data_IF_730874565805
#
_entry.id   IF_730874565805
#
_cell.length_a   1.000
_cell.length_b   1.000
_cell.length_c   1.000
_cell.angle_alpha   90.00
_cell.angle_beta   90.00
_cell.angle_gamma   90.00
#
_symmetry.space_group_name_H-M   'P 1'
#
loop_
_entity.id
_entity.type
_entity.pdbx_description
1 polymer ?
#
# COMPACT_ATOMS: atom_id res chain seq x y z
N UNK A 1 -2.14 -14.36 3.10
CA UNK A 1 -2.43 -14.90 4.65
C UNK A 1 -4.21 -14.67 4.43
N UNK A 2 -4.46 -15.06 5.54
CA UNK A 2 -6.30 -14.90 5.64
C UNK A 2 -6.54 -13.62 6.13
N UNK A 3 -7.33 -13.03 5.24
CA UNK A 3 -8.14 -11.52 5.42
C UNK A 3 -6.97 -10.43 4.24
N UNK A 4 -5.99 -11.16 3.70
CA UNK A 4 -5.25 -9.80 3.08
C UNK A 4 -6.05 -8.87 2.24
N UNK A 5 -7.26 -9.36 1.83
CA UNK A 5 -8.66 -8.00 0.72
C UNK A 5 -9.20 -7.90 1.96
N UNK A 6 -8.85 -7.92 3.33
CA UNK A 6 -9.46 -6.51 4.33
C UNK A 6 -8.57 -6.25 5.23
N UNK A 7 -7.09 -5.90 4.58
CA UNK A 7 -6.22 -5.16 5.18
C UNK A 7 -5.57 -6.18 5.78
N UNK A 8 -4.68 -7.26 5.54
CA UNK A 8 -3.93 -8.33 5.90
C UNK A 8 -4.07 -8.48 7.03
N UNK A 9 -5.00 -9.15 7.29
CA UNK A 9 -5.27 -9.39 9.21
C UNK A 9 -4.73 -10.61 9.57
N UNK A 10 -4.36 -11.40 8.80
CA UNK A 10 -3.49 -12.78 8.90
C UNK A 10 -2.01 -12.44 8.66
N UNK A 11 -1.54 -11.25 8.22
CA UNK A 11 0.03 -10.81 8.49
C UNK A 11 -0.33 -9.91 9.24
N UNK A 12 -0.61 -8.99 9.13
CA UNK A 12 -0.34 -8.32 10.86
C UNK A 12 -0.70 -9.26 12.31
N UNK A 13 -1.49 -9.98 11.64
CA UNK A 13 -1.01 -11.01 13.41
C UNK A 13 0.03 -11.69 13.44
N UNK A 14 0.89 -12.14 12.28
CA UNK A 14 1.70 -13.05 12.16
C UNK A 14 2.70 -11.74 12.57
N UNK A 15 2.87 -10.38 12.36
CA UNK A 15 4.10 -9.21 12.56
C UNK A 15 3.48 -9.52 14.44
N UNK A 16 2.65 -8.94 14.39
CA UNK A 16 2.30 -8.96 16.11
C UNK A 16 2.37 -9.49 16.90
N UNK A 17 2.80 -11.21 16.95
CA UNK A 17 2.53 -11.89 17.56
C UNK A 17 3.94 -13.39 17.55
N UNK A 18 4.44 -13.34 16.01
CA UNK A 18 5.52 -13.94 15.85
C UNK A 18 6.63 -13.26 15.02
N UNK A 19 6.82 -12.16 15.76
CA UNK A 19 8.29 -10.91 15.16
C UNK A 19 9.14 -11.77 15.09
N UNK A 20 9.82 -12.18 16.61
CA UNK A 20 10.85 -12.97 16.45
C UNK A 20 10.74 -14.58 15.77
N UNK A 21 9.80 -14.67 15.60
CA UNK A 21 10.11 -15.81 14.59
C UNK A 21 10.48 -15.32 13.36
N UNK A 22 9.55 -13.82 12.49
CA UNK A 22 9.52 -13.39 11.46
C UNK A 22 11.62 -12.60 11.85
N UNK A 23 11.55 -12.08 12.19
CA UNK A 23 13.05 -11.71 12.29
C UNK A 23 14.31 -12.27 12.09
N UNK A 24 14.16 -14.05 11.66
CA UNK A 24 14.84 -15.04 11.15
C UNK A 24 15.22 -14.84 9.50
N UNK A 25 14.29 -14.15 9.27
CA UNK A 25 14.22 -14.36 7.70
C UNK A 25 15.04 -12.54 7.16
N UNK A 26 15.40 -12.53 6.05
CA UNK A 26 15.66 -11.45 5.37
C UNK A 26 15.46 -10.78 4.49
N UNK A 27 13.99 -11.86 4.02
CA UNK A 27 13.36 -11.58 2.75
C UNK A 27 12.01 -12.17 3.15
N UNK A 28 10.87 -10.81 2.59
CA UNK A 28 9.79 -11.84 2.23
C UNK A 28 9.05 -11.00 0.94
N UNK A 29 8.92 -12.31 0.25
CA UNK A 29 8.26 -11.99 -0.80
C UNK A 29 6.48 -12.19 -1.90
N UNK A 30 6.17 -11.38 -1.78
CA UNK A 30 4.61 -11.60 -2.36
C UNK A 30 4.82 -11.37 -4.14
N UNK A 31 4.21 -12.92 -3.97
CA UNK A 31 3.95 -12.90 -5.92
C UNK A 31 2.51 -12.33 -5.96
N UNK A 32 1.83 -11.05 -6.28
CA UNK A 32 0.40 -10.75 -5.97
C UNK A 32 0.49 -9.53 -6.61
N UNK A 33 1.27 -9.16 -7.37
CA UNK A 33 1.27 -7.49 -8.06
C UNK A 33 0.69 -7.75 -9.37
N UNK A 34 0.12 -7.17 -10.14
CA UNK A 34 -0.39 -6.75 -11.37
C UNK A 34 0.72 -6.48 -12.61
N UNK A 35 0.34 -6.31 -13.50
CA UNK A 35 1.52 -6.50 -14.72
C UNK A 35 2.41 -7.35 -14.73
N UNK A 36 3.63 -7.32 -15.24
CA UNK A 36 4.61 -8.32 -15.26
C UNK A 36 6.40 -7.60 -15.54
N UNK A 37 6.16 -6.73 -15.20
CA UNK A 37 7.51 -6.01 -14.96
C UNK A 37 8.23 -5.62 -13.59
N UNK A 38 7.21 -5.36 -12.89
CA UNK A 38 7.49 -4.85 -11.59
C UNK A 38 8.33 -5.45 -10.42
N UNK A 39 9.19 -4.73 -9.73
CA UNK A 39 9.51 -5.07 -8.16
C UNK A 39 9.59 -4.12 -7.26
N UNK A 40 8.59 -4.55 -6.52
CA UNK A 40 8.40 -3.22 -5.81
C UNK A 40 9.19 -2.45 -4.69
N UNK A 41 9.57 -1.55 -4.50
CA UNK A 41 10.55 -1.07 -3.63
C UNK A 41 9.82 -0.43 -2.31
N UNK A 42 8.52 0.09 -2.40
CA UNK A 42 7.92 0.86 -1.64
C UNK A 42 6.43 0.61 -1.83
N UNK A 43 6.28 0.52 -0.37
CA UNK A 43 4.46 0.27 -0.49
C UNK A 43 3.59 1.02 1.07
N UNK A 44 2.68 0.77 1.37
CA UNK A 44 1.68 1.82 1.94
C UNK A 44 2.32 2.52 3.61
N UNK A 45 3.19 1.51 4.58
CA UNK A 45 4.52 2.25 5.32
C UNK A 45 5.69 2.94 4.26
N UNK A 46 5.82 3.06 3.39
CA UNK A 46 7.24 3.43 2.83
C UNK A 46 8.33 2.55 2.15
N UNK A 47 9.15 2.95 2.00
CA UNK A 47 10.10 1.65 1.51
C UNK A 47 10.00 0.12 2.31
N UNK A 48 10.09 -0.26 1.47
CA UNK A 48 9.94 -2.16 1.70
C UNK A 48 10.88 -3.30 1.22
N UNK A 49 11.56 -2.73 0.67
CA UNK A 49 13.05 -3.03 0.27
C UNK A 49 14.43 -2.15 -0.40
N UNK A 50 15.53 -2.85 -0.43
CA UNK A 50 16.95 -1.83 -0.61
C UNK A 50 16.51 -1.34 -1.63
N UNK A 51 16.75 -0.63 -2.86
CA UNK A 51 17.39 -0.55 -4.60
C UNK A 51 17.77 -1.75 -4.92
N UNK A 52 19.24 -1.88 -3.93
CA UNK A 52 20.26 -2.98 -4.44
C UNK A 52 19.88 -4.08 -4.47
N UNK A 53 18.85 -4.45 -3.63
CA UNK A 53 17.92 -5.75 -3.30
C UNK A 53 17.04 -6.23 -4.91
N UNK A 54 16.47 -4.93 -4.96
CA UNK A 54 14.89 -4.58 -6.15
C UNK A 54 16.01 -5.26 -7.37
N UNK A 55 16.92 -4.22 -8.08
CA UNK A 55 17.81 -4.28 -8.99
C UNK A 55 18.32 -5.68 -9.16
N UNK A 56 18.97 -6.51 -8.21
CA UNK A 56 19.96 -7.65 -8.52
C UNK A 56 18.01 -8.56 -8.20
N UNK A 57 17.39 -8.70 -7.87
CA UNK A 57 16.34 -9.67 -7.77
C UNK A 57 15.96 -9.56 -9.67
N UNK A 58 15.59 -8.35 -9.95
CA UNK A 58 15.03 -7.89 -11.34
C UNK A 58 16.42 -8.60 -12.61
N UNK A 59 17.25 -8.42 -12.21
CA UNK A 59 18.61 -8.49 -13.08
C UNK A 59 18.47 -10.49 -13.09
N UNK A 60 18.63 -10.94 -11.85
CA UNK A 60 18.76 -12.44 -11.79
C UNK A 60 17.44 -12.97 -12.57
N UNK A 61 15.92 -12.44 -12.54
CA UNK A 61 15.01 -13.05 -13.41
C UNK A 61 14.70 -12.75 -15.27
N UNK A 62 15.43 -11.44 -15.12
CA UNK A 62 15.51 -10.98 -16.49
C UNK A 62 16.51 -11.94 -17.00
N UNK A 63 17.68 -12.43 -16.23
CA UNK A 63 18.59 -13.36 -16.82
C UNK A 63 17.79 -14.97 -16.78
N UNK A 64 16.88 -14.97 -16.15
CA UNK A 64 16.48 -16.57 -16.26
C UNK A 64 15.64 -16.87 -17.23
N UNK A 65 14.71 -15.74 -17.88
CA UNK A 65 14.11 -15.68 -19.40
C UNK A 65 14.20 -14.37 -20.28
N UNK A 66 14.60 -14.51 -20.94
CA UNK A 66 14.65 -13.24 -22.35
C UNK A 66 13.43 -12.38 -22.42
N UNK A 67 12.11 -12.77 -21.66
CA UNK A 67 11.10 -12.22 -22.14
C UNK A 67 10.85 -11.45 -21.24
N UNK A 68 11.65 -11.13 -20.03
CA UNK A 68 10.87 -10.47 -18.70
C UNK A 68 12.30 -9.33 -18.92
N UNK A 69 11.18 -8.45 -18.29
CA UNK A 69 11.54 -6.89 -18.11
C UNK A 69 11.74 -6.41 -16.72
N UNK A 70 12.16 -6.94 -16.07
CA UNK A 70 11.37 -6.63 -14.27
C UNK A 70 12.68 -5.37 -13.83
N UNK A 71 12.02 -4.74 -13.15
CA UNK A 71 12.54 -3.18 -12.85
C UNK A 71 11.87 -2.59 -11.30
N UNK A 72 12.76 -2.30 -10.54
CA UNK A 72 12.30 -1.71 -9.32
C UNK A 72 11.30 -0.37 -9.87
N UNK A 73 10.08 -0.61 -9.19
CA UNK A 73 8.70 0.42 -8.97
C UNK A 73 8.31 0.64 -7.89
N UNK A 74 8.49 1.75 -7.77
CA UNK A 74 8.06 2.40 -6.39
C UNK A 74 6.44 3.07 -5.59
N UNK A 75 5.87 2.19 -7.31
CA UNK A 75 4.44 2.46 -7.20
C UNK A 75 3.37 1.64 -6.70
N UNK A 76 4.58 0.71 -5.78
CA UNK A 76 3.38 -0.31 -4.53
C UNK A 76 2.50 -0.04 -3.47
N UNK A 77 1.33 -0.47 -3.53
CA UNK A 77 0.22 0.26 -2.74
C UNK A 77 0.09 -0.42 -1.52
N UNK A 78 -0.20 -2.00 -1.43
CA UNK A 78 -0.48 -2.50 0.05
C UNK A 78 -0.21 -4.38 -0.69
N UNK A 79 0.47 -5.08 0.70
CA UNK A 79 0.43 -6.53 0.29
C UNK A 79 0.59 -7.38 1.30
N UNK A 80 0.50 -8.36 1.87
CA UNK A 80 0.72 -8.92 3.13
C UNK A 80 2.08 -8.63 3.68
N UNK A 81 2.79 -8.52 2.82
CA UNK A 81 4.58 -8.35 3.06
C UNK A 81 4.92 -6.97 3.78
N UNK A 82 3.59 -5.76 3.81
CA UNK A 82 3.73 -4.32 3.85
C UNK A 82 4.01 -4.78 5.93
N UNK A 83 3.27 -5.48 6.09
CA UNK A 83 3.03 -5.85 7.43
C UNK A 83 4.04 -6.35 8.09
N UNK A 84 5.45 -6.85 7.74
CA UNK A 84 6.37 -7.56 7.97
C UNK A 84 8.09 -6.21 7.57
N UNK A 85 7.33 -5.03 7.10
CA UNK A 85 8.47 -4.05 6.90
C UNK A 85 9.55 -4.03 8.20
N UNK A 86 8.83 -4.00 9.17
CA UNK A 86 9.54 -3.29 10.23
C UNK A 86 10.21 -4.49 10.66
N UNK A 87 10.15 -5.49 10.79
CA UNK A 87 11.06 -6.45 10.94
C UNK A 87 11.54 -7.16 10.36
N UNK A 88 11.44 -7.64 8.68
CA UNK A 88 12.46 -8.56 7.86
C UNK A 88 12.87 -7.20 6.66
N UNK A 89 13.77 -7.49 6.29
CA UNK A 89 14.64 -6.49 5.71
C UNK A 89 14.41 -5.72 4.59
N UNK A 90 14.00 -7.52 3.65
CA UNK A 90 14.06 -7.03 1.98
C UNK A 90 12.45 -7.71 1.84
N UNK A 91 11.49 -7.02 1.85
CA UNK A 91 9.87 -6.75 1.86
C UNK A 91 9.95 -6.51 0.27
N UNK A 92 8.99 -7.47 -0.62
CA UNK A 92 8.68 -7.24 -1.98
C UNK A 92 7.45 -7.56 -2.27
N UNK A 93 6.84 -7.05 -3.58
CA UNK A 93 5.25 -7.71 -4.22
C UNK A 93 5.84 -7.55 -5.63
N UNK A 94 6.18 -8.92 -6.41
CA UNK A 94 6.58 -8.94 -7.58
C UNK A 94 5.29 -9.05 -8.65
N UNK A 95 5.47 -8.36 -9.65
CA UNK A 95 4.39 -8.87 -11.13
C UNK A 95 4.32 -9.85 -11.53
N UNK A 96 2.98 -11.12 -11.75
CA UNK A 96 2.71 -11.86 -11.77
C UNK A 96 1.96 -12.21 -13.17
N UNK A 97 1.89 -10.80 -13.78
CA UNK A 97 1.00 -11.59 -15.05
C UNK A 97 -0.46 -11.09 -14.98
N UNK A 98 -0.70 -10.47 -13.68
CA UNK A 98 -2.58 -10.34 -14.28
C UNK A 98 -2.77 -8.85 -14.07
N UNK A 99 -4.24 -8.80 -14.62
CA UNK A 99 -4.76 -7.21 -15.22
C UNK A 99 -6.45 -7.07 -14.92
N UNK A 100 -6.73 -5.88 -14.46
CA UNK A 100 -7.75 -5.35 -14.30
C UNK A 100 -8.33 -6.51 -12.39
N UNK A 101 -6.97 -6.61 -12.40
CA UNK A 101 -7.73 -6.88 -10.57
C UNK A 101 -8.63 -6.37 -10.05
N UNK A 102 -9.32 -6.96 -9.46
CA UNK A 102 -10.55 -6.74 -8.19
C UNK A 102 -12.07 -5.96 -8.82
N UNK A 103 -12.33 -7.13 -10.51
CA UNK A 103 -13.22 -6.80 -11.75
C UNK A 103 -13.63 -7.90 -11.42
N UNK A 104 -14.78 -8.08 -12.28
CA UNK A 104 -15.30 -9.41 -13.31
C UNK A 104 -14.79 -9.44 -14.70
N UNK A 105 -13.85 -8.79 -14.74
CA UNK A 105 -12.67 -9.05 -16.02
C UNK A 105 -11.27 -9.25 -16.03
N UNK A 106 -11.11 -9.55 -14.93
CA UNK A 106 -9.86 -9.76 -14.19
C UNK A 106 -9.26 -11.38 -15.05
N UNK A 107 -8.16 -10.92 -15.21
CA UNK A 107 -7.18 -12.01 -16.50
C UNK A 107 -6.00 -12.35 -15.83
N UNK A 108 -5.59 -13.45 -16.12
CA UNK A 108 -3.59 -13.64 -15.43
C UNK A 108 -3.01 -14.40 -16.92
N UNK A 109 -2.27 -13.69 -17.46
CA UNK A 109 -1.08 -14.54 -18.25
C UNK A 109 -0.79 -15.43 -17.96
N UNK A 110 -1.13 -16.39 -18.30
CA UNK A 110 -0.98 -18.01 -18.10
C UNK A 110 0.55 -18.11 -18.71
N UNK A 111 1.32 -17.55 -19.62
CA UNK A 111 2.61 -18.21 -19.82
C UNK A 111 3.66 -17.35 -19.46
N UNK A 112 3.15 -15.90 -19.02
CA UNK A 112 4.12 -15.03 -18.06
C UNK A 112 4.27 -15.93 -16.78
N UNK A 113 3.41 -16.30 -16.30
CA UNK A 113 2.52 -17.14 -14.61
C UNK A 113 3.77 -18.17 -14.89
N UNK A 114 3.36 -19.36 -15.94
CA UNK A 114 4.29 -20.09 -15.63
C UNK A 114 6.05 -20.03 -15.75
N UNK A 115 6.36 -19.23 -16.89
CA UNK A 115 7.50 -18.65 -17.16
C UNK A 115 8.25 -18.29 -15.80
N UNK A 116 7.68 -17.49 -14.61
CA UNK A 116 8.01 -16.80 -13.83
C UNK A 116 8.13 -17.76 -12.34
N UNK A 117 7.12 -18.74 -12.94
CA UNK A 117 7.38 -19.80 -11.65
C UNK A 117 8.53 -20.79 -11.80
N UNK A 118 8.93 -20.82 -13.44
CA UNK A 118 10.27 -21.19 -13.68
C UNK A 118 11.42 -20.56 -13.30
N UNK A 119 10.87 -18.92 -13.18
CA UNK A 119 12.22 -18.74 -12.98
C UNK A 119 13.01 -18.65 -11.63
N UNK A 120 12.03 -18.40 -10.41
CA UNK A 120 12.20 -17.55 -9.52
C UNK A 120 12.78 -19.18 -8.35
N UNK A 121 12.46 -20.17 -9.44
CA UNK A 121 13.30 -21.29 -8.84
C UNK A 121 14.72 -21.27 -9.47
N UNK A 122 15.78 -20.83 -10.21
CA UNK A 122 16.82 -20.24 -10.59
C UNK A 122 17.20 -19.39 -9.96
N UNK A 123 17.10 -17.94 -9.45
CA UNK A 123 17.10 -17.18 -8.36
C UNK A 123 17.91 -17.21 -7.44
N UNK A 124 19.21 -16.60 -7.35
CA UNK A 124 20.21 -17.53 -6.22
C UNK A 124 19.68 -16.61 -5.47
N UNK A 125 18.72 -16.68 -4.09
CA UNK A 125 17.78 -16.49 -3.06
C UNK A 125 19.01 -15.82 -1.91
N UNK A 126 19.82 -16.66 -2.06
CA UNK A 126 21.16 -16.38 -0.59
C UNK A 126 22.36 -15.44 -1.04
N UNK A 127 22.07 -15.28 -2.52
CA UNK A 127 23.30 -13.97 -2.90
C UNK A 127 22.46 -12.76 -3.22
N UNK A 128 21.26 -12.50 -3.20
CA UNK A 128 20.74 -11.09 -3.02
C UNK A 128 20.88 -10.77 -1.98
N UNK A 129 21.40 -9.09 -2.12
CA UNK A 129 21.76 -8.26 -1.21
C UNK A 129 20.58 -8.07 0.29
N UNK A 130 20.94 -7.94 1.13
CA UNK A 130 19.88 -7.26 2.41
C UNK A 130 20.88 -6.26 3.02
N UNK A 131 20.23 -4.96 2.57
CA UNK A 131 20.92 -3.81 2.97
C UNK A 131 20.14 -2.46 3.74
N UNK A 132 18.77 -2.82 3.51
CA UNK A 132 17.59 -2.49 4.90
C UNK A 132 17.45 -2.27 6.43
N UNK A 133 17.57 -1.87 6.69
CA UNK A 133 17.27 -1.88 8.34
C UNK A 133 16.10 -2.01 8.93
N UNK A 134 15.29 -2.96 9.10
CA UNK A 134 13.69 -3.19 9.89
C UNK A 134 13.51 -1.89 10.50
N UNK A 135 12.48 -1.18 10.86
CA UNK A 135 11.89 0.15 11.36
C UNK A 135 13.24 0.96 11.54
N UNK A 136 13.60 1.40 10.62
CA UNK A 136 14.62 2.49 9.94
C UNK A 136 13.49 3.10 8.87
N UNK A 137 13.06 3.85 9.20
CA UNK A 137 11.97 4.61 8.28
C UNK A 137 13.37 5.46 7.22
N UNK A 138 13.59 5.11 6.16
CA UNK A 138 14.40 6.14 5.50
C UNK A 138 13.39 7.39 5.02
N UNK A 139 14.22 8.44 5.09
CA UNK A 139 13.09 9.57 5.05
C UNK A 139 13.27 10.10 3.40
N UNK A 140 13.39 8.96 2.39
CA UNK A 140 13.47 9.56 1.13
C UNK A 140 12.62 8.74 0.00
N UNK A 141 11.43 8.52 0.06
CA UNK A 141 10.53 8.09 -0.97
C UNK A 141 10.07 9.06 -1.43
N UNK A 142 10.36 10.10 -2.67
CA UNK A 142 9.94 11.15 -2.96
C UNK A 142 8.00 11.04 -3.63
N UNK A 143 7.75 9.88 -3.66
CA UNK A 143 6.49 9.49 -3.85
C UNK A 143 5.33 9.29 -2.85
N UNK A 144 6.18 8.75 -1.81
CA UNK A 144 4.81 9.12 -0.73
C UNK A 144 5.01 9.81 0.59
N UNK A 145 5.14 10.72 0.44
CA UNK A 145 6.06 12.07 1.44
C UNK A 145 4.44 12.89 2.07
N UNK A 146 3.30 12.07 1.74
CA UNK A 146 2.35 12.32 2.22
C UNK A 146 1.73 11.04 3.07
N UNK A 147 1.94 9.93 3.07
CA UNK A 147 1.23 8.90 4.06
C UNK A 147 2.15 8.84 5.41
N UNK A 148 3.91 8.15 5.09
CA UNK A 148 5.14 8.12 5.97
C UNK A 148 5.43 9.07 7.32
N UNK A 149 5.01 10.31 7.08
CA UNK A 149 5.50 11.37 8.31
C UNK A 149 4.45 11.64 8.82
N UNK A 150 2.73 11.37 8.95
CA UNK A 150 2.10 11.36 9.68
C UNK A 150 1.96 11.38 11.29
N UNK A 151 2.79 10.40 11.65
CA UNK A 151 3.18 9.55 13.11
C UNK A 151 3.84 10.34 14.02
N UNK A 152 4.45 11.92 12.97
CA UNK A 152 5.91 12.46 13.72
C UNK A 152 6.10 14.08 13.49
N UNK A 153 5.10 14.54 12.90
CA UNK A 153 5.08 15.98 13.22
C UNK A 153 4.10 16.52 12.68
N UNK A 154 3.51 16.74 13.90
CA UNK A 154 1.89 17.92 13.55
C UNK A 154 2.94 19.78 12.76
N UNK A 155 2.95 19.90 11.91
CA UNK A 155 2.29 21.03 11.17
C UNK A 155 1.99 21.19 9.36
N UNK A 156 1.21 20.73 9.20
CA UNK A 156 0.80 20.82 7.64
C UNK A 156 0.98 22.40 7.23
N UNK A 157 1.67 23.16 6.47
CA UNK A 157 2.10 24.37 5.63
C UNK A 157 1.60 23.88 4.32
N UNK A 158 0.27 24.41 3.88
CA UNK A 158 -0.08 24.45 2.68
C UNK A 158 0.45 25.12 1.47
N UNK A 159 1.33 24.64 0.18
CA UNK A 159 1.26 24.95 -0.52
C UNK A 159 0.75 24.56 -1.67
N UNK A 160 0.57 25.33 -2.94
CA UNK A 160 -0.79 25.32 -3.86
C UNK A 160 -0.13 24.19 -4.96
N UNK A 161 1.04 23.38 -5.07
CA UNK A 161 0.91 21.96 -5.73
C UNK A 161 0.38 21.01 -4.78
N UNK A 162 0.43 21.13 -3.54
CA UNK A 162 -0.28 19.89 -2.47
C UNK A 162 -1.85 19.66 -2.92
N UNK A 163 -2.66 20.79 -3.29
CA UNK A 163 -3.78 20.75 -3.44
C UNK A 163 -4.37 19.28 -4.41
N UNK A 164 -3.74 19.49 -5.62
CA UNK A 164 -3.42 18.54 -6.54
C UNK A 164 -3.79 16.79 -6.17
N UNK A 165 -1.95 16.63 -5.07
CA UNK A 165 -1.95 15.54 -4.90
C UNK A 165 -3.08 15.01 -3.75
N UNK A 166 -3.50 16.01 -2.51
CA UNK A 166 -4.45 15.30 -1.89
C UNK A 166 -5.86 15.16 -2.19
N UNK A 167 -6.16 15.53 -3.38
CA UNK A 167 -7.34 15.34 -4.10
C UNK A 167 -6.98 14.13 -4.62
N UNK A 168 -5.91 13.25 -5.18
CA UNK A 168 -5.73 12.42 -5.74
C UNK A 168 -5.53 11.15 -4.76
N UNK A 169 -4.82 11.36 -3.51
CA UNK A 169 -5.12 11.08 -1.98
C UNK A 169 -6.76 10.41 -2.20
N UNK A 170 -7.55 11.36 -1.89
CA UNK A 170 -8.98 11.25 -1.72
C UNK A 170 -9.48 10.69 -2.86
N UNK A 171 -9.52 10.34 -3.95
CA UNK A 171 -9.90 9.43 -4.88
C UNK A 171 -9.43 8.22 -4.94
N UNK A 172 -8.24 8.06 -4.75
CA UNK A 172 -7.45 6.62 -3.86
C UNK A 172 -8.15 5.98 -2.63
N UNK A 173 -8.13 6.74 -1.61
CA UNK A 173 -8.86 6.24 -0.70
C UNK A 173 -10.43 6.03 -0.45
N UNK A 174 -11.34 7.02 -1.44
CA UNK A 174 -12.51 6.67 -1.59
C UNK A 174 -12.63 5.01 -2.71
N UNK A 175 -11.54 5.10 -3.44
CA UNK A 175 -12.05 3.92 -4.17
C UNK A 175 -11.36 2.51 -3.42
N UNK A 176 -10.60 2.40 -2.38
CA UNK A 176 -10.70 1.65 -1.78
C UNK A 176 -11.41 1.36 -0.76
N UNK A 177 -11.88 2.54 -0.16
CA UNK A 177 -13.09 2.59 0.98
C UNK A 177 -14.55 1.87 -0.26
N UNK A 178 -14.51 1.57 -0.90
CA UNK A 178 -15.74 0.53 -2.22
C UNK A 178 -15.15 -0.60 -2.00
N UNK A 179 -13.86 -1.53 -1.30
CA UNK A 179 -14.27 -2.43 -1.37
C UNK A 179 -13.32 -3.02 0.03
N UNK A 180 -14.25 -2.10 0.94
CA UNK A 180 -14.48 -2.18 2.36
C UNK A 180 -13.04 -2.01 2.98
N UNK A 181 -12.00 -1.21 2.56
CA UNK A 181 -10.74 -0.85 2.67
C UNK A 181 -10.88 0.78 3.28
N UNK A 182 -11.22 1.15 4.55
CA UNK A 182 -11.96 2.43 4.74
C UNK A 182 -10.52 3.31 6.00
N UNK A 183 -9.23 2.15 6.19
CA UNK A 183 -8.68 2.75 7.26
C UNK A 183 -8.37 4.59 6.97
N UNK A 184 -7.83 4.44 5.54
CA UNK A 184 -7.01 5.92 4.74
C UNK A 184 -8.49 7.10 4.96
N UNK A 185 -9.54 6.64 4.36
CA UNK A 185 -10.35 7.22 4.27
C UNK A 185 -10.97 8.09 5.42
N UNK A 186 -11.11 7.08 6.56
CA UNK A 186 -11.16 7.06 8.12
C UNK A 186 -10.71 8.31 8.65
N UNK A 187 -8.92 8.16 8.05
CA UNK A 187 -7.87 9.14 8.71
C UNK A 187 -7.49 10.18 8.14
N UNK A 188 -8.29 10.28 6.69
CA UNK A 188 -8.19 11.39 6.36
C UNK A 188 -9.04 12.53 6.90
N UNK A 189 -10.67 11.52 6.87
CA UNK A 189 -11.60 12.17 8.09
C UNK A 189 -11.35 13.15 8.59
N UNK A 190 -10.72 12.61 9.99
CA UNK A 190 -9.83 12.61 10.99
C UNK A 190 -8.87 13.51 11.16
N UNK A 191 -8.06 13.67 10.04
CA UNK A 191 -7.14 14.97 10.43
C UNK A 191 -8.01 15.92 9.55
N UNK A 192 -8.92 15.98 8.60
CA UNK A 192 -9.64 17.50 8.75
C UNK A 192 -10.58 17.56 9.68
N UNK A 193 -10.87 17.18 10.72
CA UNK A 193 -12.17 17.61 11.38
C UNK A 193 -11.46 17.51 12.96
N UNK A 194 -10.11 17.01 13.60
CA UNK A 194 -9.68 16.92 14.67
C UNK A 194 -7.96 16.54 14.11
N UNK A 195 -7.59 17.85 13.54
CA UNK A 195 -5.84 18.06 13.32
C UNK A 195 -5.49 17.61 14.98
N UNK A 196 -5.64 17.87 15.48
CA UNK A 196 -5.01 17.53 16.84
C UNK A 196 -4.53 16.25 17.59
N UNK A 197 -5.73 15.50 17.11
CA UNK A 197 -5.83 14.18 17.91
C UNK A 197 -6.89 13.25 16.48
N UNK A 198 -6.62 13.05 15.29
CA UNK A 198 -7.89 12.16 14.14
C UNK A 198 -8.07 11.05 15.07
N UNK A 199 -7.27 10.25 15.26
CA UNK A 199 -8.05 8.96 16.36
C UNK A 199 -9.88 8.92 17.27
N UNK A 200 -9.39 10.61 17.87
CA UNK A 200 -10.58 10.82 18.33
C UNK A 200 -12.30 10.73 17.36
N UNK A 201 -11.87 11.41 16.09
CA UNK A 201 -12.57 11.52 15.74
C UNK A 201 -13.04 10.04 14.49
N UNK A 202 -12.06 9.16 14.29
CA UNK A 202 -12.48 7.92 14.18
C UNK A 202 -12.98 7.05 14.95
N UNK A 203 -12.67 7.22 16.31
CA UNK A 203 -14.05 6.62 17.55
C UNK A 203 -14.83 7.17 16.96
N UNK A 204 -15.71 8.40 17.02
CA UNK A 204 -16.91 8.47 16.65
C UNK A 204 -17.76 8.53 15.15
N UNK A 205 -16.72 8.03 14.29
CA UNK A 205 -17.24 7.47 12.81
C UNK A 205 -18.06 5.69 13.10
N UNK A 206 -19.32 6.00 12.49
CA UNK A 206 -19.36 4.16 12.21
C UNK A 206 -19.33 3.67 10.78
N UNK A 207 -17.94 3.44 10.82
CA UNK A 207 -17.63 2.44 9.32
C UNK A 207 -19.10 1.66 8.43
N UNK A 208 -19.83 1.30 9.41
CA UNK A 208 -21.01 0.69 8.65
C UNK A 208 -22.37 1.47 7.91
N UNK A 209 -21.96 3.24 7.89
CA UNK A 209 -22.02 3.83 7.65
C UNK A 209 -21.91 4.21 6.17
N UNK A 210 -20.74 4.19 5.68
CA UNK A 210 -20.09 4.25 4.79
C UNK A 210 -20.50 3.49 3.64
N UNK A 211 -21.70 3.86 3.19
CA UNK A 211 -22.09 2.79 1.99
C UNK A 211 -21.60 2.68 0.77
N UNK A 212 -21.79 2.12 -0.47
CA UNK A 212 -21.22 2.50 -1.68
C UNK A 212 -22.24 3.29 -2.10
N UNK A 213 -23.44 3.99 -1.50
CA UNK A 213 -24.12 5.38 -2.02
C UNK A 213 -23.27 6.09 -1.41
N UNK A 214 -22.99 6.39 -0.38
CA UNK A 214 -22.25 7.36 0.49
C UNK A 214 -20.69 7.70 -0.27
N UNK A 215 -20.34 6.33 -1.15
CA UNK A 215 -18.91 6.58 -1.30
C UNK A 215 -19.20 7.17 -2.56
N UNK A 216 -19.74 6.87 -3.85
CA UNK A 216 -20.29 7.01 -4.92
C UNK A 216 -20.72 8.42 -4.81
N UNK A 217 -21.43 9.17 -3.72
CA UNK A 217 -21.48 10.54 -3.96
C UNK A 217 -20.23 11.34 -3.50
N UNK A 218 -19.95 11.05 -2.79
CA UNK A 218 -18.58 11.48 -2.23
C UNK A 218 -17.38 11.52 -3.45
N UNK A 219 -17.18 10.58 -3.95
CA UNK A 219 -16.49 10.62 -5.70
C UNK A 219 -17.28 11.15 -6.04
N UNK A 220 -18.27 11.84 -6.35
CA UNK A 220 -18.89 12.35 -7.46
C UNK A 220 -18.97 14.09 -6.74
N UNK A 221 -18.67 14.43 -5.46
CA UNK A 221 -18.25 15.48 -4.66
C UNK A 221 -17.36 16.01 -5.02
N UNK A 222 -16.22 15.12 -4.59
CA UNK A 222 -14.46 15.43 -5.63
C UNK A 222 -14.28 15.78 -6.87
N UNK A 223 -15.35 15.90 -7.51
CA UNK A 223 -15.14 16.36 -8.31
C UNK A 223 -14.82 17.64 -8.81
N UNK A 224 -15.70 18.43 -7.97
CA UNK A 224 -16.05 19.66 -8.17
C UNK A 224 -15.96 20.29 -7.10
N UNK A 225 -15.71 19.78 -5.81
CA UNK A 225 -15.19 20.31 -4.35
C UNK A 225 -13.63 20.32 -4.16
N UNK A 226 -13.26 21.22 -3.35
CA UNK A 226 -12.43 20.96 -2.57
C UNK A 226 -12.20 19.88 -1.61
N UNK A 227 -10.98 19.40 -1.41
CA UNK A 227 -11.06 17.72 -0.41
C UNK A 227 -11.49 18.09 0.81
N UNK A 228 -11.58 19.35 1.64
CA UNK A 228 -11.99 19.23 2.95
C UNK A 228 -13.31 19.44 3.17
N UNK A 229 -13.92 20.07 2.50
CA UNK A 229 -15.29 20.10 1.95
C UNK A 229 -16.15 18.69 1.90
N UNK A 230 -15.32 17.47 1.42
CA UNK A 230 -16.05 16.74 0.99
C UNK A 230 -15.96 15.60 2.43
N UNK A 231 -14.59 15.43 2.63
CA UNK A 231 -14.29 15.22 4.14
C UNK A 231 -15.00 15.46 5.37
N UNK A 232 -14.97 17.05 5.64
CA UNK A 232 -16.10 17.07 6.37
C UNK A 232 -18.01 16.87 6.39
N UNK A 233 -17.86 16.97 5.11
CA UNK A 233 -19.43 16.05 4.20
C UNK A 233 -19.16 14.82 4.83
N UNK A 234 -18.67 13.52 4.52
CA UNK A 234 -18.32 12.62 5.41
C UNK A 234 -18.47 12.51 6.44
N UNK A 235 -17.85 12.92 7.42
CA UNK A 235 -17.86 13.06 8.68
C UNK A 235 -19.31 13.30 9.04
N UNK A 236 -20.17 14.01 8.90
CA UNK A 236 -21.25 14.28 9.19
C UNK A 236 -22.36 13.33 8.97
N UNK A 237 -21.95 12.96 8.22
CA UNK A 237 -22.83 11.60 7.55
C UNK A 237 -22.13 10.15 8.12
N UNK A 238 -21.21 10.17 8.93
CA UNK A 238 -20.57 8.99 9.56
C UNK A 238 -20.56 9.41 11.18
N UNK A 239 -20.54 10.50 11.48
CA UNK A 239 -20.77 10.70 13.20
C UNK A 239 -21.85 10.28 13.76
N UNK A 240 -21.91 9.56 14.47
CA UNK A 240 -22.85 9.11 15.43
C UNK A 240 -23.28 10.28 16.62
N UNK A 241 -24.07 10.73 16.59
CA UNK A 241 -24.05 11.57 17.87
C UNK A 241 -24.66 10.33 19.17
N UNK A 242 -24.22 10.16 20.11
CA UNK A 242 -24.64 9.52 21.57
C UNK A 242 -25.66 10.24 22.02
#
# INVERSE_FOLDING_TARGET
TQGEEKGGIGAAHLSDNYSQLLSEFDRAIAFDRRANDSIITDQAYGRCCSDSFAQHLSDELNLADDYFMYSPDPSGVYTDTAEFVTVIPECTNISVGYDREHSDKESLDILHFYALSKAVLKVKWDQLPVEREPGVYEQESKYYSGFGNVYNTGMWQYDTKDELDYKEMLFDALWDAQYGITHDLMYMIGECVYPEDPDMAVKHMDRRLLTEEVIDDAKHMAKSMDVDTVLCTLFDQLHVTH
#
